data_IF_441897341635
#
_entry.id   IF_441897341635
#
_cell.length_a   1.000
_cell.length_b   1.000
_cell.length_c   1.000
_cell.angle_alpha   90.00
_cell.angle_beta   90.00
_cell.angle_gamma   90.00
#
_symmetry.space_group_name_H-M   'P 1'
#
loop_
_entity.id
_entity.type
_entity.pdbx_description
1 polymer ?
#
# COMPACT_ATOMS: atom_id res chain seq x y z
N UNK A 1 -19.94 -6.68 -7.57
CA UNK A 1 -18.80 -6.97 -7.77
C UNK A 1 -17.86 -6.76 -6.34
N UNK A 2 -16.72 -7.59 -5.92
CA UNK A 2 -16.23 -7.86 -4.84
C UNK A 2 -14.46 -7.85 -5.04
N UNK A 3 -14.46 -6.65 -4.23
CA UNK A 3 -13.07 -6.15 -4.57
C UNK A 3 -11.84 -6.27 -3.41
N UNK A 4 -10.67 -7.02 -3.06
CA UNK A 4 -9.33 -6.96 -2.21
C UNK A 4 -9.15 -6.04 -2.42
N UNK A 5 -9.19 -4.46 -2.06
CA UNK A 5 -7.72 -3.32 -1.67
C UNK A 5 -6.86 -3.82 -0.92
N UNK A 6 -5.83 -3.66 -1.17
CA UNK A 6 -4.39 -4.27 -0.70
C UNK A 6 -3.07 -3.14 -0.31
N UNK A 7 -3.17 -2.57 0.87
CA UNK A 7 -1.59 -1.81 0.70
C UNK A 7 -0.42 -2.95 1.45
N UNK A 8 0.33 -2.79 0.84
CA UNK A 8 1.36 -3.97 1.17
C UNK A 8 2.78 -3.17 1.36
N UNK A 9 2.93 -2.19 2.12
CA UNK A 9 3.88 -0.75 2.27
C UNK A 9 4.25 -1.29 3.79
N UNK A 10 4.24 0.11 4.69
CA UNK A 10 4.25 0.57 5.59
C UNK A 10 2.68 0.58 6.20
N UNK A 11 2.68 0.03 7.22
CA UNK A 11 0.75 -0.01 7.66
C UNK A 11 0.38 -0.69 6.69
N UNK A 12 0.67 -2.36 6.84
CA UNK A 12 -0.18 -3.00 5.87
C UNK A 12 -1.52 -3.64 6.27
N UNK A 13 -2.21 -3.30 5.02
CA UNK A 13 -4.17 -3.21 5.56
C UNK A 13 -4.28 -4.24 4.11
N UNK A 14 -5.60 -4.43 4.72
CA UNK A 14 -6.69 -5.06 3.44
C UNK A 14 -8.20 -4.64 3.85
N UNK A 15 -8.90 -4.58 2.79
CA UNK A 15 -10.26 -4.20 2.71
C UNK A 15 -10.90 -4.86 1.66
N UNK A 16 -12.06 -5.09 1.97
CA UNK A 16 -13.21 -5.83 1.17
C UNK A 16 -14.15 -4.35 0.79
N UNK A 17 -14.39 -4.53 -0.65
CA UNK A 17 -15.82 -3.80 -1.17
C UNK A 17 -16.88 -4.75 -1.64
N UNK A 18 -17.63 -4.62 -1.29
CA UNK A 18 -19.47 -4.80 -1.85
C UNK A 18 -19.75 -3.90 -2.81
N UNK A 19 -19.95 -4.01 -3.86
CA UNK A 19 -20.72 -2.86 -4.95
C UNK A 19 -20.45 -1.47 -4.60
N UNK A 20 -19.18 -1.32 -4.21
CA UNK A 20 -18.49 0.11 -4.03
C UNK A 20 -18.85 0.30 -2.30
N UNK A 21 -19.42 -0.50 -1.57
CA UNK A 21 -19.34 -0.17 -0.32
C UNK A 21 -18.61 -1.19 0.71
N UNK A 22 -17.90 -0.33 1.44
CA UNK A 22 -16.91 -1.06 2.36
C UNK A 22 -17.61 -1.96 3.39
N UNK A 23 -16.86 -3.00 3.01
CA UNK A 23 -17.86 -4.21 4.26
C UNK A 23 -16.66 -4.43 5.77
N UNK A 24 -15.46 -4.59 5.27
CA UNK A 24 -14.37 -4.95 6.33
C UNK A 24 -12.99 -4.19 5.98
N UNK A 25 -12.39 -4.00 6.97
CA UNK A 25 -11.10 -3.37 7.07
C UNK A 25 -10.74 -4.37 7.85
N UNK A 26 -9.08 -4.81 7.38
CA UNK A 26 -7.92 -5.31 8.40
C UNK A 26 -6.56 -4.81 7.97
N UNK A 27 -5.69 -4.70 9.80
CA UNK A 27 -4.18 -3.82 9.76
C UNK A 27 -3.75 -5.39 9.96
N UNK A 28 -2.98 -5.93 9.09
CA UNK A 28 -1.66 -6.46 9.63
C UNK A 28 -0.88 -6.91 11.57
N UNK A 29 -1.23 -4.89 11.76
CA UNK A 29 -0.84 -4.78 12.67
C UNK A 29 -1.44 -5.03 14.30
N UNK A 30 -3.01 -5.43 13.56
CA UNK A 30 -3.72 -6.49 14.91
C UNK A 30 -3.47 -7.76 15.62
N UNK A 31 -2.12 -8.26 14.26
CA UNK A 31 -1.85 -9.26 14.61
C UNK A 31 -0.40 -9.63 14.74
N UNK A 32 -0.06 -8.76 15.79
CA UNK A 32 1.42 -8.58 16.03
C UNK A 32 1.80 -7.28 17.55
N UNK A 33 2.34 -8.35 18.34
CA UNK A 33 2.65 -7.39 19.38
C UNK A 33 3.05 -5.86 19.51
N UNK A 34 4.18 -5.58 18.74
CA UNK A 34 4.61 -3.92 18.22
C UNK A 34 3.87 -3.72 17.15
N UNK A 35 2.95 -2.96 17.05
CA UNK A 35 2.00 -2.39 15.50
C UNK A 35 3.02 -1.56 14.79
N UNK A 36 4.01 -1.16 14.93
CA UNK A 36 5.43 0.31 14.67
C UNK A 36 6.14 -0.59 13.90
N UNK A 37 6.40 -1.37 14.10
CA UNK A 37 7.47 -2.58 13.84
C UNK A 37 7.13 -3.56 12.09
N UNK A 38 5.94 -3.33 11.80
CA UNK A 38 5.55 -4.46 10.73
C UNK A 38 5.57 -3.63 9.14
N UNK A 39 5.27 -3.99 8.27
CA UNK A 39 6.14 -3.67 6.88
C UNK A 39 5.66 -4.87 5.89
N UNK A 40 5.07 -4.37 4.98
CA UNK A 40 5.02 -5.75 4.08
C UNK A 40 3.43 -6.08 3.43
N UNK A 41 3.38 -7.03 3.19
CA UNK A 41 2.09 -7.98 2.76
C UNK A 41 1.54 -8.27 4.22
N UNK A 42 0.07 -7.99 3.84
CA UNK A 42 -1.16 -8.00 4.84
C UNK A 42 -1.60 -9.52 5.05
N UNK A 43 -1.06 -10.13 5.27
CA UNK A 43 -1.28 -11.88 5.57
C UNK A 43 -2.13 -12.18 5.99
N UNK A 44 -1.58 -12.05 6.92
CA UNK A 44 -2.58 -12.33 8.53
C UNK A 44 -4.14 -11.71 8.44
N UNK A 45 -4.03 -10.29 8.30
CA UNK A 45 -5.46 -9.64 8.03
C UNK A 45 -6.32 -10.18 7.13
N UNK A 46 -6.02 -10.35 5.82
CA UNK A 46 -6.41 -11.08 4.74
C UNK A 46 -6.55 -12.74 4.83
N UNK A 47 -5.79 -13.45 5.54
CA UNK A 47 -6.62 -14.65 5.62
C UNK A 47 -7.64 -14.41 7.07
N UNK A 48 -7.65 -13.64 7.65
CA UNK A 48 -8.85 -13.83 8.85
C UNK A 48 -10.15 -12.99 8.25
N UNK A 49 -9.80 -11.85 7.44
CA UNK A 49 -10.95 -11.10 6.95
C UNK A 49 -11.86 -11.96 5.52
N UNK A 50 -10.88 -12.68 4.95
CA UNK A 50 -11.91 -14.32 4.47
C UNK A 50 -12.05 -15.27 5.37
N UNK A 51 -11.58 -15.74 5.94
CA UNK A 51 -12.00 -16.49 7.01
C UNK A 51 -13.68 -16.10 7.57
N UNK A 52 -13.86 -14.65 8.32
CA UNK A 52 -14.64 -14.29 8.53
C UNK A 52 -15.88 -14.40 7.69
N UNK A 53 -15.92 -13.73 6.25
CA UNK A 53 -16.61 -13.54 5.39
C UNK A 53 -17.14 -15.00 4.69
N UNK A 54 -16.64 -16.24 5.04
CA UNK A 54 -16.51 -16.67 4.63
C UNK A 54 -16.33 -17.44 3.00
N UNK A 55 -15.28 -16.57 2.58
CA UNK A 55 -14.87 -16.08 0.96
C UNK A 55 -13.63 -17.20 0.82
N UNK A 56 -13.69 -17.90 -0.39
CA UNK A 56 -12.88 -18.83 -1.37
C UNK A 56 -11.91 -16.93 -2.49
N UNK A 57 -10.88 -17.35 -2.63
CA UNK A 57 -10.35 -16.65 -3.59
C UNK A 57 -10.71 -16.49 -5.02
N UNK A 58 -11.86 -17.59 -5.80
CA UNK A 58 -12.48 -17.48 -6.52
C UNK A 58 -13.80 -16.61 -6.99
N UNK A 59 -13.98 -16.38 -5.86
CA UNK A 59 -15.39 -15.04 -5.69
C UNK A 59 -14.83 -13.58 -5.55
N UNK A 60 -13.58 -13.50 -5.16
CA UNK A 60 -12.72 -12.17 -5.82
C UNK A 60 -12.47 -11.59 -6.70
N UNK A 61 -13.53 -10.62 -7.30
CA UNK A 61 -13.24 -10.12 -8.83
C UNK A 61 -12.05 -9.41 -9.19
N UNK A 62 -11.76 -8.55 -7.99
CA UNK A 62 -10.60 -7.81 -8.28
C UNK A 62 -10.17 -7.41 -7.70
N UNK A 63 -8.44 -7.43 -7.10
CA UNK A 63 -7.46 -7.31 -6.14
C UNK A 63 -6.65 -5.94 -6.71
N UNK A 64 -7.36 -4.99 -5.72
CA UNK A 64 -6.31 -3.58 -6.07
C UNK A 64 -5.39 -3.49 -5.38
N UNK A 65 -4.07 -3.08 -5.38
CA UNK A 65 -3.04 -3.11 -4.58
C UNK A 65 -2.89 -1.28 -4.78
N UNK A 66 -2.47 -0.76 -3.89
CA UNK A 66 -2.43 0.55 -3.88
C UNK A 66 -0.89 0.89 -3.77
N UNK A 67 -0.36 1.06 -4.86
CA UNK A 67 0.76 1.50 -4.85
C UNK A 67 1.41 0.92 -6.34
N UNK A 68 1.78 1.65 -7.61
CA UNK A 68 2.86 0.83 -8.67
C UNK A 68 4.24 0.19 -8.11
N UNK A 69 4.26 1.10 -7.25
CA UNK A 69 5.91 0.12 -6.84
C UNK A 69 6.13 0.82 -5.02
N UNK A 70 6.96 -0.76 -4.58
CA UNK A 70 6.81 -0.82 -3.03
C UNK A 70 8.25 -0.45 -3.14
N UNK A 71 8.69 0.38 -1.95
CA UNK A 71 9.95 0.79 -0.99
C UNK A 71 10.24 -0.77 -0.57
N UNK A 72 11.47 -1.28 -0.61
CA UNK A 72 11.79 -2.56 0.78
C UNK A 72 11.06 -1.75 1.88
N UNK A 73 9.99 -3.16 2.33
CA UNK A 73 9.92 -3.04 3.93
C UNK A 73 11.29 -2.59 4.73
N UNK A 74 10.48 -1.94 5.81
CA UNK A 74 11.49 -1.83 7.07
C UNK A 74 10.50 -1.43 8.30
N UNK A 75 11.28 -1.88 9.46
CA UNK A 75 10.39 -1.64 10.73
C UNK A 75 10.86 -0.51 10.84
N UNK A 76 10.32 0.21 12.13
CA UNK A 76 10.33 1.29 12.59
C UNK A 76 11.92 1.30 13.07
N UNK A 77 12.64 0.52 13.57
CA UNK A 77 13.48 0.30 14.47
C UNK A 77 14.82 0.37 13.19
N UNK A 78 14.51 -0.32 12.01
CA UNK A 78 15.46 -0.37 10.67
C UNK A 78 15.71 1.19 10.14
N UNK A 79 14.30 1.73 10.13
CA UNK A 79 14.42 2.85 9.77
C UNK A 79 15.07 4.16 10.93
N UNK A 80 14.73 4.03 12.12
CA UNK A 80 15.64 4.76 13.29
C UNK A 80 17.24 5.18 13.43
N UNK A 81 17.75 3.61 12.67
CA UNK A 81 18.89 2.68 13.58
C UNK A 81 19.52 3.60 11.46
N UNK A 82 18.81 3.57 10.34
CA UNK A 82 19.63 4.88 9.62
C UNK A 82 19.17 5.97 9.29
N UNK A 83 18.51 6.45 10.34
CA UNK A 83 18.01 7.97 10.31
C UNK A 83 19.45 8.49 11.03
N UNK A 84 19.94 7.53 12.23
CA UNK A 84 20.94 8.11 13.34
C UNK A 84 22.30 7.66 12.51
N UNK A 85 22.67 6.54 11.88
CA UNK A 85 23.67 6.45 11.01
C UNK A 85 23.63 7.63 9.44
N UNK A 86 23.06 8.56 9.11
CA UNK A 86 22.81 9.52 8.15
C UNK A 86 23.59 10.69 8.05
N UNK A 87 24.40 10.67 9.26
CA UNK A 87 25.08 12.10 9.99
C UNK A 87 26.43 11.57 9.42
N UNK A 88 26.81 10.53 9.61
CA UNK A 88 28.41 9.80 9.78
C UNK A 88 29.00 9.58 8.16
N UNK A 89 30.08 10.18 8.45
CA UNK A 89 31.24 9.61 7.55
C UNK A 89 30.99 8.26 6.41
N UNK A 90 30.96 7.68 7.21
CA UNK A 90 30.02 6.07 6.85
C UNK A 90 29.22 6.02 5.83
N UNK A 91 27.89 6.82 6.41
CA UNK A 91 26.69 6.79 5.46
C UNK A 91 26.99 7.85 4.23
N UNK A 92 28.09 8.87 4.68
CA UNK A 92 28.40 9.93 3.05
C UNK A 92 28.79 9.06 2.29
N UNK A 93 30.04 7.92 2.45
CA UNK A 93 30.88 7.19 1.87
C UNK A 93 29.79 6.43 0.90
N UNK A 94 28.96 5.93 1.51
CA UNK A 94 28.00 4.90 1.23
C UNK A 94 26.88 5.38 0.16
N UNK A 95 26.99 6.67 0.64
CA UNK A 95 25.32 7.47 -0.51
C UNK A 95 26.70 7.76 -1.97
N UNK A 96 27.88 8.28 -1.72
CA UNK A 96 28.39 8.64 -2.74
C UNK A 96 28.84 6.79 -3.79
N UNK A 97 29.05 5.85 -2.41
CA UNK A 97 29.32 4.79 -3.67
C UNK A 97 27.87 4.54 -4.62
N UNK A 98 26.35 4.42 -3.34
CA UNK A 98 25.39 4.05 -3.90
C UNK A 98 24.81 5.16 -5.24
N UNK A 99 25.22 6.40 -5.59
CA UNK A 99 25.19 7.51 -6.63
C UNK A 99 25.81 6.83 -7.84
N UNK A 100 27.13 6.09 -7.13
CA UNK A 100 28.23 6.27 -8.21
C UNK A 100 28.10 4.51 -9.46
N UNK A 101 27.32 3.70 -8.51
CA UNK A 101 26.88 2.47 -8.66
C UNK A 101 25.26 2.45 -8.60
N UNK A 102 24.79 2.18 -9.80
CA UNK A 102 23.51 2.61 -10.25
C UNK A 102 22.88 1.37 -9.60
N UNK A 103 21.77 0.62 -9.10
CA UNK A 103 21.28 -0.74 -8.81
C UNK A 103 21.70 -1.41 -7.79
N UNK A 104 22.08 -0.61 -6.69
CA UNK A 104 22.25 -1.23 -5.32
C UNK A 104 21.36 -1.51 -4.73
N UNK A 105 19.99 -1.07 -4.68
CA UNK A 105 19.06 -1.54 -3.77
C UNK A 105 18.02 -2.16 -4.99
N UNK A 106 17.81 -3.54 -4.35
CA UNK A 106 16.30 -4.11 -4.92
C UNK A 106 15.46 -3.73 -4.07
N UNK A 107 14.23 -3.29 -5.17
CA UNK A 107 12.86 -3.14 -5.05
C UNK A 107 12.03 -4.22 -5.11
N UNK A 108 11.21 -4.81 -4.49
CA UNK A 108 10.21 -5.80 -4.44
C UNK A 108 9.63 -5.53 -5.92
N UNK A 109 9.78 -6.61 -6.77
CA UNK A 109 8.80 -6.69 -8.32
C UNK A 109 7.64 -6.68 -8.28
N UNK A 110 6.55 -6.09 -9.18
CA UNK A 110 5.30 -6.71 -9.16
C UNK A 110 5.15 -8.63 -8.87
N UNK A 111 6.19 -9.11 -9.10
CA UNK A 111 5.75 -10.54 -9.12
C UNK A 111 6.40 -10.89 -7.40
N UNK A 112 7.19 -10.64 -7.05
CA UNK A 112 7.55 -10.19 -5.50
C UNK A 112 5.91 -10.00 -4.76
N UNK A 113 5.58 -9.57 -5.28
CA UNK A 113 4.09 -8.78 -4.34
C UNK A 113 3.10 -10.13 -4.55
N UNK A 114 2.99 -10.27 -6.21
CA UNK A 114 1.91 -11.29 -6.26
C UNK A 114 1.93 -12.08 -5.75
N UNK A 115 3.19 -13.27 -5.72
CA UNK A 115 3.20 -14.65 -4.92
C UNK A 115 2.61 -14.91 -3.94
N UNK A 116 2.36 -13.30 -3.01
CA UNK A 116 2.07 -13.81 -1.56
C UNK A 116 0.55 -13.86 -1.80
N UNK A 117 -0.40 -13.20 -3.00
CA UNK A 117 -1.58 -13.94 -3.65
C UNK A 117 -1.96 -15.45 -3.60
N UNK A 118 -1.04 -15.98 -4.18
CA UNK A 118 -0.91 -17.59 -4.24
C UNK A 118 -1.10 -18.49 -3.41
N UNK A 119 -0.03 -18.08 -2.43
CA UNK A 119 -0.14 -19.18 -1.04
C UNK A 119 -1.37 -18.79 -0.21
N UNK A 120 -2.20 -17.15 -0.24
CA UNK A 120 -3.28 -17.24 -0.14
C UNK A 120 -4.65 -17.86 -0.40
N UNK A 121 -4.38 -19.09 -1.76
CA UNK A 121 -5.52 -19.41 -2.34
C UNK A 121 -5.76 -18.22 -3.45
N UNK A 122 -5.50 -16.67 -3.35
CA UNK A 122 -6.33 -15.53 -4.29
C UNK A 122 -5.22 -15.69 -5.83
N UNK A 123 -6.08 -15.18 -7.09
CA UNK A 123 -5.44 -15.36 -8.47
C UNK A 123 -5.17 -13.89 -8.63
N UNK A 124 -3.94 -14.30 -8.78
CA UNK A 124 -2.60 -13.08 -9.08
C UNK A 124 -3.14 -12.31 -10.53
N UNK A 125 -3.92 -12.89 -11.74
CA UNK A 125 -4.56 -12.60 -13.03
C UNK A 125 -5.72 -11.84 -12.66
N UNK A 126 -6.10 -11.44 -11.41
CA UNK A 126 -7.33 -10.79 -10.89
C UNK A 126 -6.81 -9.40 -10.82
N UNK A 127 -5.12 -8.89 -10.33
CA UNK A 127 -4.50 -7.98 -9.33
C UNK A 127 -4.27 -6.75 -10.87
N UNK A 128 -4.85 -5.76 -10.15
CA UNK A 128 -4.25 -4.34 -10.53
C UNK A 128 -3.62 -3.65 -9.30
N UNK A 129 -2.76 -2.69 -10.07
CA UNK A 129 -1.55 -1.98 -9.35
C UNK A 129 -2.39 -0.35 -9.72
N UNK A 130 -3.01 0.46 -8.33
CA UNK A 130 -3.31 2.01 -8.44
C UNK A 130 -1.89 2.73 -8.36
N UNK A 131 -2.61 3.84 -8.87
CA UNK A 131 -1.28 4.88 -7.91
C UNK A 131 -1.38 5.03 -6.66
N UNK A 132 -0.67 5.24 -5.81
CA UNK A 132 -0.49 5.28 -4.81
C UNK A 132 -1.15 6.31 -4.00
N UNK A 133 -1.18 7.48 -4.20
CA UNK A 133 -1.68 9.32 -4.27
C UNK A 133 -2.73 9.41 -4.48
N UNK A 134 -3.15 8.64 -5.89
CA UNK A 134 -4.93 7.82 -6.67
C UNK A 134 -5.14 7.37 -5.41
N UNK A 135 -4.79 6.16 -5.21
CA UNK A 135 -5.64 5.40 -3.80
C UNK A 135 -6.09 6.51 -2.76
N UNK A 136 -5.44 7.10 -2.66
CA UNK A 136 -5.30 8.48 -1.47
C UNK A 136 -6.69 8.88 -1.46
N UNK A 137 -6.43 9.65 -2.69
CA UNK A 137 -7.05 10.74 -3.26
C UNK A 137 -8.67 10.34 -3.32
N UNK A 138 -8.87 8.94 -3.87
CA UNK A 138 -10.10 8.03 -4.29
C UNK A 138 -11.22 7.80 -2.53
N UNK A 139 -9.71 7.54 -1.44
CA UNK A 139 -10.40 7.54 -0.45
C UNK A 139 -11.00 8.95 0.19
N UNK A 140 -10.55 9.76 0.11
CA UNK A 140 -10.56 11.23 0.85
C UNK A 140 -11.55 12.17 -0.13
N UNK A 141 -12.16 11.59 -1.36
CA UNK A 141 -13.09 12.19 -2.40
C UNK A 141 -14.32 11.71 -2.10
N UNK A 142 -14.00 9.97 -1.92
CA UNK A 142 -15.66 8.61 -1.24
C UNK A 142 -15.69 9.79 0.07
N UNK A 143 -14.95 10.13 0.80
CA UNK A 143 -14.83 10.24 2.29
C UNK A 143 -15.78 12.16 2.46
N UNK A 144 -15.47 12.88 1.58
CA UNK A 144 -15.85 14.04 1.22
C UNK A 144 -16.83 14.28 0.83
N UNK A 145 -17.74 15.34 1.13
CA UNK A 145 -18.73 15.97 0.39
C UNK A 145 -18.91 17.65 0.12
N UNK A 146 -19.14 18.03 -0.99
CA UNK A 146 -18.95 19.47 -1.80
C UNK A 146 -20.69 19.88 -2.57
N UNK A 147 -20.82 20.68 -1.95
CA UNK A 147 -22.20 21.67 -2.75
C UNK A 147 -22.49 20.94 -4.32
N UNK A 148 -21.32 21.81 -5.03
CA UNK A 148 -21.12 21.17 -6.35
C UNK A 148 -20.73 20.38 -6.77
N UNK A 149 -20.21 19.16 -6.22
CA UNK A 149 -19.75 17.91 -6.58
C UNK A 149 -18.46 17.70 -6.94
N UNK A 150 -17.60 19.45 -6.56
CA UNK A 150 -16.28 19.45 -6.80
C UNK A 150 -15.65 19.23 -5.76
N UNK A 151 -14.10 18.72 -5.66
CA UNK A 151 -13.11 18.57 -4.64
C UNK A 151 -11.72 18.67 -5.38
N UNK A 152 -11.06 19.45 -4.43
CA UNK A 152 -9.92 19.10 -5.10
C UNK A 152 -9.33 18.68 -3.51
N UNK A 153 -8.33 17.36 -4.08
CA UNK A 153 -7.68 16.55 -3.25
C UNK A 153 -6.67 16.41 -3.09
N UNK A 154 -5.72 17.19 -2.33
CA UNK A 154 -4.60 17.13 -1.73
C UNK A 154 -3.86 16.43 -1.52
N UNK A 155 -2.93 15.26 -1.41
CA UNK A 155 -2.00 14.27 -1.07
C UNK A 155 -0.41 15.00 -0.66
N UNK A 156 -0.54 14.61 0.57
CA UNK A 156 1.02 15.07 1.17
C UNK A 156 1.57 14.05 2.00
N UNK A 157 2.62 13.26 2.10
CA UNK A 157 2.91 12.42 2.19
C UNK A 157 4.70 12.26 2.55
N UNK A 158 5.51 11.38 2.75
CA UNK A 158 7.10 10.63 2.70
C UNK A 158 6.99 10.54 1.41
N UNK A 159 6.43 9.66 0.44
CA UNK A 159 6.73 9.39 -0.48
C UNK A 159 5.77 8.42 -1.09
N UNK A 160 5.11 8.41 -2.39
CA UNK A 160 4.01 7.68 -2.81
C UNK A 160 4.29 7.46 -4.30
N UNK A 161 4.92 6.25 -5.03
CA UNK A 161 5.68 6.35 -6.64
C UNK A 161 6.37 6.89 -7.52
N UNK A 162 7.18 7.55 -6.53
CA UNK A 162 8.07 8.67 -6.62
C UNK A 162 7.82 9.91 -6.00
N UNK A 163 7.05 10.51 -6.17
CA UNK A 163 6.21 11.78 -5.75
C UNK A 163 5.84 11.56 -4.52
N UNK A 164 6.23 13.10 -3.68
CA UNK A 164 5.98 13.51 -2.58
C UNK A 164 4.73 14.10 -2.19
N UNK A 165 4.05 14.64 -3.16
CA UNK A 165 2.86 15.22 -2.94
C UNK A 165 2.24 14.82 -4.49
N UNK A 166 0.50 15.20 -4.48
CA UNK A 166 0.22 15.41 -5.78
C UNK A 166 -1.26 15.75 -5.44
N UNK A 167 -1.96 16.71 -6.35
CA UNK A 167 -3.28 17.32 -6.36
C UNK A 167 -4.11 16.66 -7.44
N UNK A 168 -4.84 15.86 -7.32
CA UNK A 168 -6.39 15.37 -7.56
C UNK A 168 -7.67 16.51 -7.73
N UNK A 169 -8.80 16.40 -8.82
CA UNK A 169 -9.85 17.18 -8.95
C UNK A 169 -10.60 15.95 -9.06
N UNK A 170 -11.55 15.54 -8.12
CA UNK A 170 -12.72 14.95 -8.02
C UNK A 170 -14.15 15.72 -8.49
N UNK A 171 -14.58 15.00 -9.75
CA UNK A 171 -15.96 15.84 -10.20
C UNK A 171 -16.77 14.65 -11.20
N UNK A 172 -18.16 14.24 -9.75
CA UNK A 172 -19.28 13.60 -10.20
C UNK A 172 -18.42 12.27 -10.24
N UNK A 173 -17.68 12.12 -8.87
CA UNK A 173 -17.48 10.08 -8.89
C UNK A 173 -15.92 10.09 -9.60
N UNK A 174 -15.20 10.57 -10.66
CA UNK A 174 -14.35 10.38 -11.33
C UNK A 174 -13.15 11.39 -10.49
N UNK A 175 -11.87 11.00 -10.72
CA UNK A 175 -11.08 11.26 -10.49
C UNK A 175 -9.49 11.61 -11.39
#
# INVERSE_FOLDING_TARGET
>A
MLVLGIHDGKDPSVVLLRDGAVERIGFESDYVDDPFEISGFPAKATEHLMAIEGLSGDEIDVIAFAGQHLVEPRTRRELLKKFAESGTLRASAKRLLKTAVPFTSRKPSRRDRLRHLEKLGLKPDRSTFIDHHLAQAAVAAASAHSKDGRLLVLCCEGSGDGISASVHISRGGRL
#
